data_IF_511430506615
#
_entry.id   IF_511430506615
#
_cell.length_a   1.000
_cell.length_b   1.000
_cell.length_c   1.000
_cell.angle_alpha   90.00
_cell.angle_beta   90.00
_cell.angle_gamma   90.00
#
_symmetry.space_group_name_H-M   'P 1'
#
loop_
_entity.id
_entity.type
_entity.pdbx_description
1 polymer ?
#
# COMPACT_ATOMS: atom_id res chain seq x y z
N UNK A 1 25.92 20.31 -14.40
CA UNK A 1 25.35 21.37 -13.36
C UNK A 1 24.52 19.69 -12.66
N UNK A 2 24.87 19.11 -11.84
CA UNK A 2 24.18 18.10 -10.90
C UNK A 2 23.27 19.19 -10.16
N UNK A 3 21.77 18.78 -10.83
CA UNK A 3 21.16 19.50 -9.55
C UNK A 3 20.88 18.30 -8.38
N UNK A 4 21.06 18.91 -7.37
CA UNK A 4 20.61 18.63 -5.71
C UNK A 4 19.23 18.63 -5.72
N UNK A 5 18.72 17.38 -5.89
CA UNK A 5 17.57 17.01 -5.62
C UNK A 5 17.80 16.71 -3.89
N UNK A 6 16.70 18.24 -3.09
CA UNK A 6 16.15 18.69 -2.49
C UNK A 6 15.69 17.34 -1.63
N UNK A 7 15.43 17.07 -0.64
CA UNK A 7 14.91 16.04 -0.24
C UNK A 7 13.69 16.30 0.78
N UNK A 8 12.66 15.49 -0.57
CA UNK A 8 11.74 16.26 0.20
C UNK A 8 11.22 15.81 1.61
N UNK A 9 10.49 16.32 2.38
CA UNK A 9 10.72 16.01 4.14
C UNK A 9 9.84 14.86 4.35
N UNK A 10 10.33 14.36 5.41
CA UNK A 10 10.16 12.92 5.95
C UNK A 10 8.90 12.77 5.71
N UNK A 11 8.33 13.52 6.46
CA UNK A 11 6.24 13.64 6.49
C UNK A 11 5.96 13.41 5.12
N UNK A 12 6.12 13.87 3.71
CA UNK A 12 5.91 13.81 2.35
C UNK A 12 5.50 12.01 2.50
N UNK A 13 6.94 11.48 2.91
CA UNK A 13 6.93 10.26 2.53
C UNK A 13 6.11 9.20 3.58
N UNK A 14 6.06 9.17 4.78
CA UNK A 14 5.01 8.83 6.04
C UNK A 14 3.47 9.14 5.12
N UNK A 15 3.35 10.35 5.04
CA UNK A 15 2.09 10.41 5.02
C UNK A 15 1.64 9.88 3.36
N UNK A 16 2.42 9.32 2.10
CA UNK A 16 2.00 7.88 1.35
C UNK A 16 1.67 6.86 1.74
N UNK A 17 2.97 6.06 2.93
CA UNK A 17 2.67 4.63 3.73
C UNK A 17 1.54 4.54 4.52
N UNK A 18 0.89 5.75 4.97
CA UNK A 18 0.26 5.94 5.48
C UNK A 18 -1.58 5.31 4.97
N UNK A 19 -1.05 6.58 4.07
CA UNK A 19 -2.44 6.37 2.61
C UNK A 19 -2.12 4.75 2.23
N UNK A 20 -1.11 4.06 2.06
CA UNK A 20 -1.54 3.02 1.35
C UNK A 20 -1.65 1.64 2.03
N UNK A 21 -1.92 1.95 3.49
CA UNK A 21 -1.66 0.72 4.85
C UNK A 21 -3.63 1.17 4.57
N UNK A 22 -3.72 2.34 5.12
CA UNK A 22 -5.16 2.96 5.39
C UNK A 22 -6.20 2.40 3.98
N UNK A 23 -6.05 2.19 2.71
CA UNK A 23 -6.53 2.09 1.80
C UNK A 23 -6.62 0.58 1.30
N UNK A 24 -5.73 0.23 1.86
CA UNK A 24 -5.24 -1.81 1.74
C UNK A 24 -5.97 -2.24 2.88
N UNK A 25 -5.81 -1.76 4.19
CA UNK A 25 -7.00 -2.18 5.00
C UNK A 25 -8.18 -2.24 4.98
N UNK A 26 -8.34 -0.99 4.46
CA UNK A 26 -10.19 -0.33 4.22
C UNK A 26 -10.32 -1.19 2.92
N UNK A 27 -9.79 -1.63 1.95
CA UNK A 27 -10.46 -2.07 0.80
C UNK A 27 -10.19 -4.27 1.10
N UNK A 28 -9.15 -4.24 2.00
CA UNK A 28 -9.47 -5.97 2.20
C UNK A 28 -10.35 -6.44 3.08
N UNK A 29 -10.57 -4.95 4.44
CA UNK A 29 -11.89 -5.42 5.30
C UNK A 29 -13.49 -5.65 4.58
N UNK A 30 -13.38 -4.36 3.71
CA UNK A 30 -14.31 -4.27 2.72
C UNK A 30 -14.71 -5.42 1.64
N UNK A 31 -13.52 -6.14 1.39
CA UNK A 31 -13.69 -7.46 0.25
C UNK A 31 -14.66 -8.86 1.38
N UNK A 32 -13.90 -8.68 2.77
CA UNK A 32 -14.33 -9.30 3.37
C UNK A 32 -16.08 -9.18 4.20
N UNK A 33 -16.06 -8.32 4.28
CA UNK A 33 -17.37 -7.47 4.85
C UNK A 33 -18.59 -8.17 3.71
N UNK A 34 -18.16 -7.84 2.34
CA UNK A 34 -18.96 -8.36 1.14
C UNK A 34 -19.01 -9.94 1.19
N UNK A 35 -17.97 -10.37 1.46
CA UNK A 35 -18.12 -11.68 1.44
C UNK A 35 -18.37 -12.54 2.13
N UNK A 36 -18.56 -12.56 3.58
CA UNK A 36 -19.29 -13.05 4.75
C UNK A 36 -20.96 -12.30 4.47
N UNK A 37 -20.78 -10.90 4.17
CA UNK A 37 -22.59 -11.13 3.91
C UNK A 37 -23.39 -11.34 2.84
N UNK A 38 -22.56 -12.13 1.52
CA UNK A 38 -23.23 -12.96 1.01
C UNK A 38 -23.28 -14.14 1.15
N UNK A 39 -22.88 -14.91 2.31
CA UNK A 39 -23.26 -15.94 2.83
C UNK A 39 -23.68 -15.72 4.10
N UNK A 40 -23.49 -15.23 4.70
CA UNK A 40 -24.01 -14.99 6.22
C UNK A 40 -24.13 -13.54 6.32
N UNK A 41 -25.08 -12.53 6.56
CA UNK A 41 -25.15 -11.38 6.98
C UNK A 41 -25.60 -10.88 8.32
N UNK A 42 -25.72 -12.14 9.29
CA UNK A 42 -25.07 -11.99 10.84
C UNK A 42 -23.31 -11.86 10.80
N UNK A 43 -22.62 -12.49 10.18
CA UNK A 43 -21.51 -12.72 10.12
C UNK A 43 -20.49 -11.49 9.87
N UNK A 44 -20.90 -10.20 10.24
CA UNK A 44 -19.99 -9.16 9.41
C UNK A 44 -19.39 -8.92 10.24
N UNK A 45 -19.74 -8.85 11.52
CA UNK A 45 -19.14 -8.39 12.69
C UNK A 45 -17.61 -9.40 12.78
N UNK A 46 -17.66 -10.53 12.54
CA UNK A 46 -16.34 -11.38 12.15
C UNK A 46 -15.39 -10.85 11.18
N UNK A 47 -15.84 -10.51 10.29
CA UNK A 47 -15.34 -9.42 8.92
C UNK A 47 -14.59 -8.19 9.78
N UNK A 48 -15.12 -7.50 10.50
CA UNK A 48 -14.65 -6.15 11.05
C UNK A 48 -13.81 -6.48 11.93
N UNK A 49 -13.85 -7.41 12.67
CA UNK A 49 -12.92 -7.81 13.92
C UNK A 49 -11.66 -8.56 13.26
N UNK A 50 -11.63 -9.09 12.19
CA UNK A 50 -10.48 -9.90 11.53
C UNK A 50 -9.50 -8.72 10.99
N UNK A 51 -10.38 -7.64 10.25
CA UNK A 51 -10.06 -6.22 9.81
C UNK A 51 -9.17 -5.99 10.54
N UNK A 52 -9.71 -5.22 11.71
CA UNK A 52 -9.34 -4.54 12.83
C UNK A 52 -8.15 -5.51 13.30
N UNK A 53 -8.11 -6.27 13.61
CA UNK A 53 -6.97 -7.23 13.94
C UNK A 53 -5.75 -7.00 12.46
N UNK A 54 -5.92 -7.19 11.52
CA UNK A 54 -4.91 -6.94 10.41
C UNK A 54 -4.39 -5.75 10.56
N UNK A 55 -5.55 -4.47 10.96
CA UNK A 55 -5.06 -3.19 10.72
C UNK A 55 -3.89 -3.07 11.62
N UNK A 56 -4.44 -3.42 12.87
CA UNK A 56 -3.32 -3.67 14.03
C UNK A 56 -1.72 -4.27 13.94
N UNK A 57 -1.84 -5.72 13.66
CA UNK A 57 -0.63 -6.42 13.18
C UNK A 57 0.22 -5.65 11.89
N UNK A 58 -0.64 -5.10 10.73
CA UNK A 58 -0.03 -4.35 9.75
C UNK A 58 0.82 -2.82 10.07
N UNK A 59 -0.05 -2.13 11.01
CA UNK A 59 0.33 -1.15 11.61
C UNK A 59 2.07 -1.20 11.74
N UNK A 60 1.95 -2.01 12.73
CA UNK A 60 3.44 -2.32 13.56
C UNK A 60 4.34 -2.69 12.26
N UNK A 61 4.30 -2.76 10.83
CA UNK A 61 5.39 -3.02 9.44
C UNK A 61 5.41 -1.43 9.21
N UNK A 62 4.52 -0.75 9.29
CA UNK A 62 5.05 0.68 8.99
C UNK A 62 5.69 1.70 9.16
N UNK A 63 6.57 1.74 10.11
CA UNK A 63 7.51 2.18 10.01
C UNK A 63 8.96 2.01 9.57
N UNK A 64 8.69 -0.21 9.82
CA UNK A 64 9.83 -0.89 8.64
C UNK A 64 9.89 -0.15 7.07
N UNK A 65 8.85 0.13 6.94
CA UNK A 65 8.44 0.27 5.15
C UNK A 65 8.79 2.08 5.02
N UNK A 66 8.48 2.72 5.60
CA UNK A 66 9.26 3.98 5.61
C UNK A 66 10.33 4.25 4.70
N UNK A 67 11.41 3.84 5.00
CA UNK A 67 12.62 3.84 4.47
C UNK A 67 12.47 3.55 3.06
N UNK A 68 12.13 2.59 2.65
CA UNK A 68 11.85 2.19 1.28
C UNK A 68 11.17 3.15 0.58
N UNK A 69 10.19 3.61 0.83
CA UNK A 69 9.42 4.90 0.57
C UNK A 69 9.84 5.83 0.14
N UNK A 70 10.89 6.44 1.33
CA UNK A 70 11.38 7.44 1.46
C UNK A 70 13.33 7.68 0.49
N UNK A 71 13.14 6.02 0.18
CA UNK A 71 14.15 6.17 -0.94
C UNK A 71 13.14 5.88 -2.64
N UNK A 72 12.37 5.39 -2.39
CA UNK A 72 11.44 5.71 -3.96
C UNK A 72 11.45 6.94 -4.42
N UNK A 73 11.72 8.15 -3.14
CA UNK A 73 11.29 9.60 -3.76
C UNK A 73 12.46 10.08 -4.23
N UNK A 74 13.72 9.64 -3.38
CA UNK A 74 15.67 10.17 -3.83
C UNK A 74 15.85 9.46 -5.15
N UNK A 75 15.49 8.19 -5.55
CA UNK A 75 16.54 7.74 -6.60
C UNK A 75 15.69 7.85 -7.72
N UNK A 76 14.52 7.62 -7.84
CA UNK A 76 13.29 7.40 -8.98
C UNK A 76 12.61 8.19 -10.22
N UNK A 77 12.54 8.15 -10.75
CA UNK A 77 11.86 8.99 -11.60
C UNK A 77 10.81 8.14 -12.16
N UNK A 78 9.63 8.41 -12.31
CA UNK A 78 8.31 7.19 -12.94
C UNK A 78 8.51 6.06 -12.63
N UNK A 79 8.41 4.94 -14.05
CA UNK A 79 8.07 3.87 -13.65
C UNK A 79 9.02 3.31 -12.31
N UNK A 80 10.77 3.65 -12.24
CA UNK A 80 11.12 3.29 -11.43
C UNK A 80 10.26 3.29 -9.70
N UNK A 81 10.13 4.85 -9.51
CA UNK A 81 9.10 5.04 -8.20
C UNK A 81 7.83 3.64 -7.82
N UNK A 82 7.15 3.67 -8.97
CA UNK A 82 6.40 2.67 -8.76
C UNK A 82 6.28 1.32 -8.52
N UNK A 83 7.51 0.68 -9.28
CA UNK A 83 7.95 -0.60 -9.25
C UNK A 83 8.63 -0.76 -7.26
N UNK A 84 9.75 0.06 -7.38
CA UNK A 84 10.09 0.29 -5.89
C UNK A 84 8.75 0.42 -4.98
N UNK A 85 7.80 1.33 -4.82
CA UNK A 85 6.49 1.56 -4.20
C UNK A 85 5.70 -0.26 -3.78
N UNK A 86 5.64 -0.74 -5.39
CA UNK A 86 5.45 -2.17 -5.56
C UNK A 86 6.25 -3.42 -4.64
N UNK A 87 7.16 -3.13 -4.44
CA UNK A 87 8.23 -4.34 -4.05
C UNK A 87 8.15 -4.14 -2.71
N UNK A 88 7.81 -2.51 -2.30
CA UNK A 88 7.51 -2.50 -0.60
C UNK A 88 6.25 -2.79 -0.03
N UNK A 89 5.18 -2.65 -0.97
CA UNK A 89 3.97 -3.12 -0.36
C UNK A 89 4.01 -4.57 -0.25
N UNK A 90 4.57 -5.30 -1.47
CA UNK A 90 4.78 -6.31 -1.31
C UNK A 90 5.07 -7.22 -0.21
N UNK A 91 6.67 -6.59 -0.05
CA UNK A 91 7.82 -6.98 1.57
C UNK A 91 6.63 -6.66 2.20
N UNK A 92 5.78 -5.63 2.45
CA UNK A 92 5.07 -5.32 4.03
C UNK A 92 3.83 -6.21 4.14
N UNK A 93 3.51 -6.31 2.96
CA UNK A 93 2.35 -7.35 2.92
C UNK A 93 3.04 -9.20 3.33
N UNK A 94 3.88 -9.39 3.15
CA UNK A 94 4.55 -11.00 3.38
C UNK A 94 5.12 -10.72 4.99
N UNK A 95 5.39 -9.92 5.67
CA UNK A 95 5.79 -9.11 6.57
C UNK A 95 4.73 -9.20 7.93
N UNK A 96 3.54 -8.86 7.16
CA UNK A 96 2.05 -8.67 8.13
C UNK A 96 2.04 -10.44 8.60
N UNK A 97 1.77 -11.00 7.34
CA UNK A 97 1.29 -12.63 6.74
C UNK A 97 2.11 -13.17 7.96
N UNK A 98 3.95 -12.74 7.89
CA UNK A 98 3.96 -13.76 9.06
C UNK A 98 3.95 -13.80 10.32
N UNK A 99 4.19 -12.08 10.40
CA UNK A 99 3.45 -11.85 11.99
C UNK A 99 2.31 -12.30 12.38
N UNK A 100 1.06 -12.65 11.52
CA UNK A 100 0.20 -13.37 11.66
C UNK A 100 0.09 -14.55 12.20
N UNK A 101 1.01 -15.21 11.29
CA UNK A 101 1.50 -16.63 11.68
C UNK A 101 2.24 -16.96 13.07
N UNK A 102 2.97 -15.81 13.73
CA UNK A 102 3.36 -16.21 14.98
C UNK A 102 2.81 -15.48 15.87
N UNK A 103 2.17 -14.79 16.09
CA UNK A 103 1.11 -14.36 16.47
C UNK A 103 -0.40 -14.71 16.80
N UNK A 104 -0.84 -15.69 15.34
CA UNK A 104 -1.71 -16.34 15.87
C UNK A 104 -1.40 -17.72 15.30
N UNK A 105 -2.58 -18.46 15.86
CA UNK A 105 -2.50 -19.83 15.52
C UNK A 105 -3.59 -20.18 14.14
N UNK A 106 -3.26 -19.48 13.45
CA UNK A 106 -4.09 -19.64 12.16
C UNK A 106 -3.11 -20.61 11.29
N UNK A 107 -3.78 -21.42 10.82
CA UNK A 107 -2.92 -22.24 9.85
C UNK A 107 -2.40 -22.47 8.77
N UNK A 108 -2.13 -23.08 8.01
CA UNK A 108 -0.78 -22.97 6.86
C UNK A 108 -1.05 -21.66 5.81
N UNK A 109 0.26 -20.97 5.90
CA UNK A 109 0.25 -19.49 4.93
C UNK A 109 -0.74 -19.50 3.73
N UNK A 110 -1.08 -21.09 2.93
CA UNK A 110 -2.12 -20.69 1.85
C UNK A 110 -3.29 -20.29 2.10
N UNK A 111 -3.70 -20.96 3.24
CA UNK A 111 -5.15 -20.27 4.02
C UNK A 111 -5.34 -18.86 4.32
N UNK A 112 -3.92 -18.51 4.89
CA UNK A 112 -3.75 -16.89 5.28
C UNK A 112 -3.67 -15.97 3.71
N UNK A 113 -3.01 -16.59 2.95
CA UNK A 113 -2.84 -15.63 1.48
C UNK A 113 -4.75 -15.54 0.91
N UNK A 114 -5.16 -16.62 0.88
CA UNK A 114 -6.94 -16.71 0.27
C UNK A 114 -7.62 -15.71 0.92
N UNK A 115 -7.51 -15.16 2.43
CA UNK A 115 -7.74 -13.96 3.58
C UNK A 115 -7.20 -13.07 2.96
N UNK A 116 -6.04 -12.98 3.01
CA UNK A 116 -4.92 -11.53 2.93
C UNK A 116 -5.19 -11.18 1.16
N UNK A 117 -4.92 -11.71 0.59
CA UNK A 117 -4.91 -11.60 -0.76
C UNK A 117 -5.58 -10.26 -1.32
N UNK A 118 -7.34 -10.21 -1.04
CA UNK A 118 -8.03 -8.81 -1.17
C UNK A 118 -6.96 -7.45 -0.22
N UNK A 119 -6.08 -7.35 0.76
CA UNK A 119 -5.50 -6.52 1.30
C UNK A 119 -4.27 -6.23 0.27
N UNK A 120 -3.87 -7.01 -0.14
CA UNK A 120 -2.12 -6.98 -1.34
C UNK A 120 -3.12 -6.40 -2.69
N UNK A 121 -4.68 -6.66 -3.09
CA UNK A 121 -4.87 -5.98 -4.39
C UNK A 121 -4.98 -4.37 -4.01
N UNK A 122 -5.64 -4.42 -3.36
CA UNK A 122 -6.06 -2.82 -2.51
C UNK A 122 -4.88 -2.00 -2.43
N UNK A 123 -3.92 -2.63 -1.98
CA UNK A 123 -2.47 -1.68 -1.26
C UNK A 123 -2.06 -1.44 -3.27
N UNK A 124 -1.49 -3.05 -3.85
CA UNK A 124 -0.98 -2.09 -5.08
C UNK A 124 -1.99 -1.67 -6.27
N UNK A 125 -3.45 -1.58 -6.11
CA UNK A 125 -4.30 -0.45 -6.85
C UNK A 125 -3.76 1.23 -6.17
N UNK A 126 -3.74 1.20 -4.38
CA UNK A 126 -3.24 2.53 -3.71
C UNK A 126 -2.06 2.73 -4.54
N UNK A 127 -0.91 1.93 -4.61
CA UNK A 127 0.21 2.19 -5.35
C UNK A 127 0.06 2.33 -6.79
N UNK A 128 -0.52 2.28 -7.58
CA UNK A 128 -0.70 2.85 -8.78
C UNK A 128 -1.58 3.70 -9.00
N UNK A 129 -2.59 4.56 -8.12
CA UNK A 129 -3.44 5.28 -7.84
C UNK A 129 -2.22 6.49 -7.32
N UNK A 130 -1.42 5.84 -6.19
CA UNK A 130 -0.56 7.78 -5.57
C UNK A 130 0.62 7.95 -6.54
N UNK A 131 1.44 7.02 -6.83
CA UNK A 131 2.56 6.59 -7.79
C UNK A 131 1.89 7.19 -9.41
N UNK A 132 0.85 7.84 -9.93
CA UNK A 132 -0.01 7.59 -11.26
C UNK A 132 1.25 9.14 -11.86
N UNK A 133 1.45 8.59 -13.03
CA UNK A 133 2.62 9.62 -13.71
C UNK A 133 1.62 11.08 -13.94
N UNK A 134 2.19 11.85 -13.41
CA UNK A 134 1.45 13.38 -13.81
C UNK A 134 1.29 13.59 -15.12
N UNK A 135 0.70 13.41 -16.07
CA UNK A 135 0.42 14.03 -17.13
C UNK A 135 0.75 15.36 -17.49
N UNK A 136 2.23 15.53 -17.80
CA UNK A 136 2.67 16.87 -18.38
C UNK A 136 0.93 17.49 -19.16
N UNK A 137 0.53 18.96 -18.79
CA UNK A 137 -0.52 19.24 -19.68
C UNK A 137 0.24 19.77 -21.15
N UNK A 138 -0.21 19.31 -21.93
CA UNK A 138 0.72 19.63 -22.95
C UNK A 138 0.68 21.15 -23.44
N UNK A 139 0.14 21.62 -22.50
CA UNK A 139 0.02 23.53 -22.65
C UNK A 139 1.22 23.93 -22.66
N UNK A 140 2.09 23.07 -22.26
CA UNK A 140 3.60 23.50 -22.06
C UNK A 140 4.82 23.38 -23.27
N UNK A 141 4.28 22.70 -24.03
CA UNK A 141 5.41 22.25 -25.15
C UNK A 141 4.94 23.07 -26.07
N UNK A 142 4.01 23.72 -26.28
CA UNK A 142 3.97 24.99 -27.51
C UNK A 142 4.43 26.19 -26.81
N UNK A 143 4.68 26.54 -25.48
CA UNK A 143 5.17 28.05 -25.84
C UNK A 143 7.22 27.62 -25.72
N UNK A 144 7.59 26.54 -26.06
CA UNK A 144 9.15 26.19 -25.95
C UNK A 144 9.42 26.07 -27.56
N UNK A 145 8.37 26.32 -28.17
CA UNK A 145 8.72 26.13 -29.74
C UNK A 145 8.34 27.13 -30.99
N UNK A 146 8.31 28.19 -29.65
CA UNK A 146 7.71 29.76 -30.50
C UNK A 146 8.62 30.59 -29.62
N UNK A 147 9.76 30.52 -28.82
CA UNK A 147 10.69 31.40 -28.39
C UNK A 147 12.07 31.39 -29.06
#
# INVERSE_FOLDING_TARGET
MSARYAPLPATKATTRTLHIWLLSNLGGTGWLLVDFCRENPTDYSIALVIGAVAALVSLACVPLIIPFFALTNRFCIGWFCRTTATAGAVVAFFLANYLFLKLLPLGPLGSLLSISGPYLCAALLSVGWIYRPATVPARTVRNLQLG
#
